data_IF_424979874335
#
_entry.id   IF_424979874335
#
_cell.length_a   1.000
_cell.length_b   1.000
_cell.length_c   1.000
_cell.angle_alpha   90.00
_cell.angle_beta   90.00
_cell.angle_gamma   90.00
#
_symmetry.space_group_name_H-M   'P 1'
#
loop_
_entity.id
_entity.type
_entity.pdbx_description
1 polymer ?
#
# COMPACT_ATOMS: atom_id res chain seq x y z
N UNK A 1 -24.03 9.67 11.61
CA UNK A 1 -23.22 8.65 10.39
C UNK A 1 -22.19 7.96 11.10
N UNK A 2 -22.18 6.57 11.13
CA UNK A 2 -21.09 5.40 11.43
C UNK A 2 -19.66 6.33 10.96
N UNK A 3 -18.99 6.29 12.10
CA UNK A 3 -17.49 6.43 11.82
C UNK A 3 -16.77 5.28 12.09
N UNK A 4 -15.66 4.90 11.31
CA UNK A 4 -14.70 4.04 10.55
C UNK A 4 -13.32 4.04 11.85
N UNK A 5 -13.23 3.41 13.03
CA UNK A 5 -11.94 3.67 13.30
C UNK A 5 -10.63 2.86 12.94
N UNK A 6 -9.62 3.20 12.64
CA UNK A 6 -8.28 2.41 12.29
C UNK A 6 -7.62 1.78 13.95
N UNK A 7 -7.92 0.85 13.89
CA UNK A 7 -7.64 -0.23 15.57
C UNK A 7 -5.74 -0.99 15.31
N UNK A 8 -5.92 -1.26 14.13
CA UNK A 8 -5.02 -2.71 13.90
C UNK A 8 -4.11 -2.50 13.05
N UNK A 9 -2.75 -2.13 12.60
CA UNK A 9 -1.81 -1.94 11.43
C UNK A 9 -0.80 -3.16 11.83
N UNK A 10 -0.43 -4.18 10.21
CA UNK A 10 0.11 -5.34 10.07
C UNK A 10 1.00 -4.39 8.84
N UNK A 11 2.60 -4.00 8.69
CA UNK A 11 3.33 -3.55 7.48
C UNK A 11 4.10 -5.13 8.27
N UNK A 12 4.58 -5.98 6.99
CA UNK A 12 5.68 -6.46 6.31
C UNK A 12 6.34 -6.02 5.48
N UNK A 13 7.49 -5.04 5.98
CA UNK A 13 8.16 -4.69 4.53
C UNK A 13 9.39 -4.78 4.69
N UNK A 14 10.54 -4.37 3.40
CA UNK A 14 11.68 -4.83 3.66
C UNK A 14 12.49 -3.48 4.51
N UNK A 15 12.06 -2.55 5.27
CA UNK A 15 12.08 -1.50 6.09
C UNK A 15 12.02 -2.33 7.63
N UNK A 16 11.26 -3.07 7.95
CA UNK A 16 10.51 -3.35 8.96
C UNK A 16 9.52 -3.88 9.19
N UNK A 17 9.06 -5.48 10.30
CA UNK A 17 7.84 -6.27 10.36
C UNK A 17 7.26 -5.78 11.66
N UNK A 18 5.98 -5.85 11.58
CA UNK A 18 5.46 -5.01 12.57
C UNK A 18 5.38 -3.09 12.88
N UNK A 19 4.45 -3.11 13.93
CA UNK A 19 4.56 -1.48 13.52
C UNK A 19 5.87 -0.95 14.21
N UNK A 20 6.23 -1.26 15.11
CA UNK A 20 7.38 -0.91 15.64
C UNK A 20 8.58 -0.45 15.20
N UNK A 21 8.71 -1.36 14.06
CA UNK A 21 10.08 -1.57 13.49
C UNK A 21 9.70 -0.63 12.36
N UNK A 22 8.50 -0.74 11.43
CA UNK A 22 8.30 0.10 10.39
C UNK A 22 8.23 1.35 10.85
N UNK A 23 8.01 1.96 12.20
CA UNK A 23 7.64 3.48 12.26
C UNK A 23 8.94 3.69 13.22
N UNK A 24 10.04 3.17 13.69
CA UNK A 24 11.38 3.45 13.69
C UNK A 24 12.13 3.67 12.65
N UNK A 25 11.73 2.94 11.57
CA UNK A 25 12.91 3.06 10.12
C UNK A 25 11.85 3.88 9.46
N UNK A 26 11.12 4.40 9.34
CA UNK A 26 10.37 5.69 8.87
C UNK A 26 11.05 6.83 9.54
N UNK A 27 11.04 6.89 10.50
CA UNK A 27 11.29 8.04 11.10
C UNK A 27 12.99 8.09 11.35
N UNK A 28 13.72 7.50 11.08
CA UNK A 28 15.13 7.09 10.66
C UNK A 28 15.40 7.44 9.17
N UNK A 29 14.40 7.48 8.47
CA UNK A 29 14.90 7.59 7.07
C UNK A 29 15.48 6.00 6.52
N UNK A 30 15.19 5.10 7.13
CA UNK A 30 15.93 3.73 6.42
C UNK A 30 15.75 3.26 5.06
N UNK A 31 16.40 2.88 4.22
CA UNK A 31 16.32 1.90 3.29
C UNK A 31 16.10 0.52 3.03
N UNK A 32 15.41 0.25 2.72
CA UNK A 32 14.95 -0.99 2.41
C UNK A 32 15.61 -1.64 0.95
N UNK A 33 16.29 -0.85 0.51
CA UNK A 33 16.72 -1.29 -0.86
C UNK A 33 17.99 -2.48 -1.25
N UNK A 34 18.01 -3.23 -1.74
CA UNK A 34 19.74 -4.13 -2.13
C UNK A 34 19.05 -4.95 -2.97
N UNK A 35 20.06 -5.70 -3.18
CA UNK A 35 20.32 -6.49 -4.69
C UNK A 35 19.47 -7.44 -4.73
N UNK A 36 18.49 -7.39 -5.93
CA UNK A 36 17.77 -8.93 -5.81
C UNK A 36 17.86 -10.24 -5.35
N UNK A 37 17.14 -10.71 -5.36
CA UNK A 37 17.69 -12.11 -4.92
C UNK A 37 16.17 -13.43 -4.72
N UNK A 38 14.97 -12.70 -5.40
CA UNK A 38 14.19 -13.44 -5.47
C UNK A 38 14.36 -14.28 -6.81
N UNK A 39 14.75 -13.72 -7.57
CA UNK A 39 15.33 -14.30 -9.20
C UNK A 39 16.93 -13.40 -9.65
N UNK A 40 17.19 -14.20 -10.32
CA UNK A 40 18.52 -14.04 -11.09
C UNK A 40 18.18 -12.48 -11.82
N UNK A 41 18.69 -11.51 -11.49
CA UNK A 41 18.80 -10.20 -12.10
C UNK A 41 19.87 -10.11 -13.47
N UNK A 42 20.66 -10.57 -13.37
CA UNK A 42 21.65 -10.80 -14.17
C UNK A 42 22.02 -9.84 -15.71
N UNK A 43 20.28 -10.72 -16.32
CA UNK A 43 19.97 -9.49 -17.17
C UNK A 43 19.39 -7.97 -17.24
N UNK A 44 19.11 -7.79 -16.29
CA UNK A 44 18.98 -6.71 -16.35
C UNK A 44 20.23 -5.61 -15.49
N UNK A 45 20.03 -3.89 -16.06
CA UNK A 45 20.43 -3.09 -16.13
C UNK A 45 20.05 -2.68 -14.26
N UNK A 46 18.95 -2.67 -14.29
CA UNK A 46 17.93 -2.63 -12.55
C UNK A 46 18.18 -3.71 -12.03
N UNK A 47 19.03 -4.03 -10.68
CA UNK A 47 19.69 -5.07 -9.97
C UNK A 47 19.16 -4.95 -8.77
N UNK A 48 17.86 -4.37 -8.40
CA UNK A 48 18.14 -3.64 -6.83
C UNK A 48 16.63 -3.55 -6.52
N UNK A 49 15.82 -4.56 -5.51
CA UNK A 49 14.53 -3.90 -5.07
C UNK A 49 14.48 -3.97 -3.39
N UNK A 50 13.33 -3.35 -2.95
CA UNK A 50 12.73 -3.64 -1.75
C UNK A 50 12.07 -4.61 -0.99
N UNK A 51 12.90 -6.14 -1.17
CA UNK A 51 12.63 -6.99 -1.23
C UNK A 51 12.78 -7.17 0.84
N UNK A 52 11.81 -8.03 0.87
CA UNK A 52 11.53 -8.96 2.53
C UNK A 52 12.40 -9.51 2.63
N UNK A 53 13.26 -9.73 3.38
CA UNK A 53 14.70 -10.37 3.90
C UNK A 53 14.33 -10.82 5.13
N UNK A 54 14.90 -12.45 5.16
CA UNK A 54 14.52 -12.80 6.27
C UNK A 54 12.86 -12.93 6.70
N UNK A 55 12.37 -13.00 5.96
CA UNK A 55 11.09 -13.29 6.29
C UNK A 55 10.75 -14.58 6.62
N UNK A 56 10.14 -14.65 7.31
CA UNK A 56 9.82 -16.41 8.09
C UNK A 56 8.80 -16.56 8.31
N UNK A 57 7.44 -16.52 7.40
CA UNK A 57 6.13 -16.82 7.62
C UNK A 57 5.87 -18.01 8.60
N UNK A 58 6.50 -18.96 9.59
CA UNK A 58 6.29 -19.71 10.41
C UNK A 58 6.21 -18.82 11.60
N UNK A 59 6.67 -17.78 11.92
CA UNK A 59 6.82 -16.61 12.76
C UNK A 59 5.72 -15.69 13.03
N UNK A 60 5.09 -15.77 12.21
CA UNK A 60 3.97 -15.04 11.87
C UNK A 60 2.65 -15.95 12.00
N UNK A 61 2.54 -16.58 10.98
CA UNK A 61 1.33 -16.97 10.97
C UNK A 61 1.02 -18.36 11.67
N UNK A 62 0.13 -19.05 12.29
CA UNK A 62 -0.97 -20.06 13.10
C UNK A 62 -1.51 -21.05 12.76
N UNK A 63 -2.85 -21.08 11.39
CA UNK A 63 -3.52 -21.62 11.13
C UNK A 63 -3.34 -22.44 9.56
N UNK A 64 -2.67 -21.02 9.03
CA UNK A 64 -1.97 -21.51 7.48
C UNK A 64 -0.51 -22.30 7.38
N UNK A 65 -0.83 -23.10 6.10
CA UNK A 65 0.54 -24.18 6.08
C UNK A 65 1.40 -23.20 5.08
N UNK A 66 2.40 -22.26 5.44
CA UNK A 66 2.97 -22.04 4.58
C UNK A 66 3.49 -22.15 3.07
N UNK A 67 3.81 -23.74 2.90
CA UNK A 67 3.93 -24.85 1.87
C UNK A 67 2.99 -24.09 1.18
N UNK A 68 1.66 -23.58 1.50
CA UNK A 68 0.57 -24.52 0.26
C UNK A 68 0.02 -23.07 -0.08
N UNK A 69 0.69 -21.75 0.12
CA UNK A 69 0.50 -20.61 -0.39
C UNK A 69 1.94 -19.73 -0.35
N UNK A 70 1.20 -19.11 -1.77
CA UNK A 70 2.61 -18.56 -2.64
C UNK A 70 2.65 -17.43 -1.74
N UNK A 71 4.34 -15.98 -2.37
CA UNK A 71 4.65 -15.04 -1.08
C UNK A 71 4.03 -14.08 -0.97
N UNK A 72 2.95 -13.71 -1.83
CA UNK A 72 1.53 -12.54 -1.78
C UNK A 72 1.02 -12.95 -1.05
N UNK A 73 0.53 -14.23 -0.92
CA UNK A 73 -1.12 -14.56 -0.02
C UNK A 73 0.11 -15.05 1.59
N UNK A 74 1.45 -15.09 1.57
CA UNK A 74 2.14 -15.33 2.95
C UNK A 74 2.09 -13.98 3.39
N UNK A 75 2.57 -12.69 2.34
CA UNK A 75 2.40 -11.47 2.96
C UNK A 75 0.73 -10.84 3.57
N UNK A 76 0.09 -11.08 2.65
CA UNK A 76 -1.49 -10.56 2.92
C UNK A 76 -1.46 -11.34 4.55
N UNK A 77 -1.94 -12.51 4.96
CA UNK A 77 -2.10 -13.65 5.62
C UNK A 77 -0.89 -12.87 7.06
N UNK A 78 0.33 -12.79 7.03
CA UNK A 78 0.89 -12.29 8.00
C UNK A 78 0.71 -10.78 8.38
N UNK A 79 0.55 -10.06 7.46
CA UNK A 79 0.13 -8.56 7.62
C UNK A 79 -1.06 -8.66 8.46
N UNK A 80 -2.04 -9.40 7.98
CA UNK A 80 -3.80 -9.49 8.79
C UNK A 80 -3.35 -9.98 10.18
N UNK A 81 -2.54 -11.21 10.49
CA UNK A 81 -2.47 -11.34 11.92
C UNK A 81 -1.40 -10.48 13.00
N UNK A 82 -0.58 -9.53 12.05
CA UNK A 82 -0.03 -8.49 12.66
C UNK A 82 -1.10 -7.32 13.06
N UNK A 83 -1.94 -7.17 12.09
CA UNK A 83 -2.72 -6.01 12.10
C UNK A 83 -3.63 -6.72 13.89
N UNK A 84 -4.17 -7.85 13.60
CA UNK A 84 -5.05 -8.41 14.84
C UNK A 84 -4.39 -8.62 16.16
N UNK A 85 -2.91 -8.52 15.92
CA UNK A 85 -1.87 -8.69 17.42
C UNK A 85 -1.85 -7.04 17.92
N UNK A 86 -1.55 -5.87 17.23
CA UNK A 86 -1.77 -4.81 17.23
C UNK A 86 -2.78 -4.22 17.58
N UNK A 87 -3.71 -4.26 17.13
CA UNK A 87 -4.79 -3.92 17.83
C UNK A 87 -5.78 -4.60 18.98
N UNK A 88 -4.88 -5.94 19.66
CA UNK A 88 -5.83 -6.77 20.68
C UNK A 88 -7.27 -7.10 20.19
N UNK A 89 -7.62 -7.87 19.17
CA UNK A 89 -8.79 -8.21 18.82
C UNK A 89 -8.69 -9.74 19.13
N UNK A 90 -9.56 -10.15 20.11
CA UNK A 90 -9.81 -11.31 19.96
C UNK A 90 -11.60 -11.88 19.13
N UNK A 91 -11.03 -12.37 17.97
CA UNK A 91 -12.02 -13.07 16.68
C UNK A 91 -12.63 -13.65 17.18
N UNK A 92 -12.56 -14.38 18.55
CA UNK A 92 -13.61 -15.26 18.55
C UNK A 92 -15.13 -14.79 19.03
N UNK A 93 -14.85 -13.51 20.10
CA UNK A 93 -15.75 -12.34 20.04
C UNK A 93 -16.13 -11.19 19.24
N UNK A 94 -16.22 -11.97 17.68
CA UNK A 94 -16.94 -11.10 16.50
C UNK A 94 -18.30 -12.04 16.20
N UNK A 95 -18.76 -11.57 15.59
CA UNK A 95 -20.32 -12.53 15.57
C UNK A 95 -19.49 -13.10 14.00
N UNK A 96 -20.32 -14.23 13.85
CA UNK A 96 -19.81 -14.63 12.84
C UNK A 96 -20.48 -14.07 11.34
N UNK A 97 -19.16 -14.26 10.19
CA UNK A 97 -19.93 -13.14 8.99
C UNK A 97 -20.19 -12.06 9.13
N UNK A 98 -19.42 -10.55 10.57
CA UNK A 98 -19.30 -9.87 10.93
C UNK A 98 -17.65 -9.13 10.44
N UNK A 99 -16.58 -10.16 10.55
CA UNK A 99 -15.31 -9.85 10.23
C UNK A 99 -14.83 -10.50 8.56
N UNK A 100 -14.46 -9.56 7.47
CA UNK A 100 -14.18 -9.70 6.48
C UNK A 100 -13.00 -9.65 5.85
N UNK A 101 -12.61 -9.52 4.87
CA UNK A 101 -10.78 -9.60 4.13
C UNK A 101 -10.90 -9.25 2.82
N UNK A 102 -10.32 -7.66 2.59
CA UNK A 102 -10.32 -6.97 1.26
C UNK A 102 -9.26 -7.32 1.49
N UNK A 103 -8.53 -7.27 0.67
CA UNK A 103 -6.92 -7.34 -0.35
C UNK A 103 -6.66 -6.74 -1.52
N UNK A 104 -6.07 -6.09 -1.56
CA UNK A 104 -5.48 -5.38 -2.87
C UNK A 104 -4.28 -5.70 -3.59
N UNK A 105 -4.18 -6.26 -4.94
CA UNK A 105 -3.26 -6.65 -5.41
C UNK A 105 -2.70 -5.85 -6.83
N UNK A 106 -1.66 -6.32 -7.55
CA UNK A 106 -1.47 -5.76 -8.58
C UNK A 106 -1.40 -6.74 -9.80
N UNK A 107 -0.90 -7.70 -9.24
CA UNK A 107 -0.48 -9.21 -9.58
C UNK A 107 -1.03 -10.67 -9.36
N UNK A 108 -1.55 -10.47 -8.61
CA UNK A 108 -2.09 -12.03 -7.63
C UNK A 108 -0.24 -12.34 -7.30
N UNK A 109 -0.41 -13.64 -7.36
CA UNK A 109 0.78 -14.42 -7.64
C UNK A 109 1.74 -14.50 -9.10
N UNK A 110 2.02 -13.41 -9.58
CA UNK A 110 2.48 -13.56 -10.39
C UNK A 110 3.83 -14.68 -10.49
N UNK A 111 4.74 -14.81 -9.63
CA UNK A 111 6.05 -15.37 -9.31
C UNK A 111 5.66 -17.14 -9.66
N UNK A 112 4.24 -17.62 -9.60
CA UNK A 112 3.81 -18.70 -9.64
C UNK A 112 3.32 -18.78 -11.06
N UNK A 113 3.24 -17.95 -11.75
CA UNK A 113 2.13 -17.66 -13.05
C UNK A 113 4.11 -17.94 -14.08
N UNK A 114 5.09 -17.43 -13.29
CA UNK A 114 6.15 -17.53 -13.60
C UNK A 114 7.17 -18.85 -13.98
N UNK A 115 6.95 -19.94 -12.82
CA UNK A 115 7.18 -21.14 -12.81
C UNK A 115 6.81 -22.21 -13.52
N UNK A 116 5.22 -22.06 -13.37
CA UNK A 116 4.57 -22.45 -14.25
C UNK A 116 5.01 -22.50 -15.64
N UNK A 117 5.15 -21.21 -16.53
CA UNK A 117 5.13 -20.87 -17.59
C UNK A 117 6.35 -21.73 -17.84
N UNK A 118 7.66 -21.43 -17.11
CA UNK A 118 8.72 -22.35 -17.02
C UNK A 118 8.77 -23.88 -17.36
N UNK A 119 8.02 -24.93 -16.73
CA UNK A 119 7.53 -25.75 -16.54
C UNK A 119 6.71 -26.21 -17.97
N UNK A 120 5.70 -24.97 -18.57
CA UNK A 120 5.67 -25.71 -19.57
C UNK A 120 6.55 -25.88 -21.21
N UNK A 121 7.56 -24.53 -20.86
CA UNK A 121 8.53 -24.25 -22.15
C UNK A 121 9.49 -25.60 -21.90
N UNK A 122 9.66 -25.89 -20.64
CA UNK A 122 11.02 -27.40 -20.71
C UNK A 122 9.95 -28.66 -20.56
N UNK A 123 8.71 -28.82 -20.11
CA UNK A 123 8.03 -30.02 -20.58
C UNK A 123 6.35 -30.42 -20.80
N UNK A 124 6.11 -29.05 -21.28
CA UNK A 124 4.77 -28.98 -22.09
C UNK A 124 3.68 -28.87 -21.03
N UNK A 125 2.32 -28.99 -21.28
CA UNK A 125 1.72 -28.87 -20.17
C UNK A 125 0.97 -30.26 -19.05
N UNK A 126 1.50 -31.26 -19.79
CA UNK A 126 1.65 -32.06 -18.71
C UNK A 126 2.77 -31.81 -17.40
N UNK A 127 3.63 -31.03 -17.65
CA UNK A 127 4.73 -31.22 -16.25
C UNK A 127 4.61 -30.15 -15.43
N UNK A 128 3.40 -29.58 -15.75
CA UNK A 128 2.74 -28.37 -14.62
C UNK A 128 2.34 -29.11 -13.27
N UNK A 129 3.29 -28.51 -12.34
CA UNK A 129 2.77 -28.81 -11.06
C UNK A 129 1.36 -28.78 -10.60
N UNK A 130 0.06 -29.19 -10.34
CA UNK A 130 -0.89 -29.04 -9.48
C UNK A 130 -1.04 -28.28 -8.56
N UNK A 131 0.23 -28.89 -7.59
CA UNK A 131 -0.08 -27.46 -6.60
C UNK A 131 0.03 -26.42 -6.66
N UNK A 132 0.95 -25.96 -7.67
CA UNK A 132 1.26 -24.77 -8.10
C UNK A 132 -0.24 -23.97 -8.60
N UNK A 133 -0.45 -24.78 -9.81
CA UNK A 133 -1.90 -24.32 -9.99
C UNK A 133 -2.92 -24.07 -9.32
N UNK A 134 -2.99 -24.70 -8.42
CA UNK A 134 -3.86 -23.98 -7.01
C UNK A 134 -4.02 -22.36 -6.34
N UNK A 135 -2.40 -22.14 -6.57
CA UNK A 135 -1.80 -20.74 -5.99
C UNK A 135 -1.98 -20.17 -7.12
N UNK A 136 -2.49 -19.76 -8.20
CA UNK A 136 -2.34 -18.88 -9.37
C UNK A 136 -3.63 -17.91 -9.11
N UNK A 137 -5.13 -18.22 -8.80
CA UNK A 137 -6.08 -17.50 -8.50
C UNK A 137 -5.99 -16.55 -7.83
N UNK A 138 -6.05 -15.16 -8.10
CA UNK A 138 -5.85 -13.67 -7.86
C UNK A 138 -6.58 -13.85 -6.22
N UNK A 139 -8.01 -14.20 -6.10
CA UNK A 139 -8.40 -14.33 -5.00
C UNK A 139 -8.13 -14.94 -4.05
N UNK A 140 -6.69 -15.94 -4.27
CA UNK A 140 -6.53 -16.46 -2.85
C UNK A 140 -5.43 -15.57 -1.94
N UNK A 141 -5.36 -14.46 -2.26
CA UNK A 141 -4.34 -13.58 -1.31
C UNK A 141 -5.46 -13.31 -0.34
N UNK A 142 -7.08 -12.49 -0.74
CA UNK A 142 -7.96 -11.92 0.81
C UNK A 142 -8.28 -13.82 1.37
N UNK A 143 -8.29 -14.69 0.44
CA UNK A 143 -8.59 -16.36 0.74
C UNK A 143 -7.80 -16.64 1.97
N UNK A 144 -6.07 -16.11 1.68
CA UNK A 144 -5.12 -16.54 2.95
C UNK A 144 -5.44 -15.87 4.27
N UNK A 145 -5.98 -14.88 4.27
CA UNK A 145 -6.38 -13.43 5.51
C UNK A 145 -7.41 -14.64 5.89
N UNK A 146 -8.67 -15.10 5.11
CA UNK A 146 -9.93 -15.59 5.80
C UNK A 146 -9.24 -16.57 6.19
N UNK A 147 -8.30 -17.65 5.51
CA UNK A 147 -8.27 -18.69 6.29
C UNK A 147 -7.13 -18.59 7.71
N UNK A 148 -6.14 -17.58 7.52
CA UNK A 148 -5.19 -17.39 9.12
C UNK A 148 -6.04 -17.17 10.17
N UNK A 149 -6.83 -15.96 9.55
CA UNK A 149 -8.07 -15.53 10.95
C UNK A 149 -9.03 -16.52 11.21
N UNK A 150 -9.59 -17.27 10.25
CA UNK A 150 -10.65 -18.44 10.57
C UNK A 150 -11.93 -17.37 10.48
N UNK A 151 -12.25 -16.56 9.30
CA UNK A 151 -13.14 -15.79 9.21
C UNK A 151 -14.21 -16.16 8.07
N UNK A 152 -15.27 -16.13 8.53
CA UNK A 152 -16.61 -17.02 7.20
C UNK A 152 -17.07 -15.31 6.86
N UNK A 153 -16.64 -14.19 6.52
CA UNK A 153 -17.62 -13.03 5.89
C UNK A 153 -16.75 -13.13 4.86
N UNK A 154 -17.16 -11.51 4.20
CA UNK A 154 -16.74 -12.12 2.56
C UNK A 154 -15.27 -11.95 2.51
N UNK A 155 -14.93 -12.02 1.60
CA UNK A 155 -13.19 -12.33 1.09
C UNK A 155 -13.43 -12.39 -0.49
N UNK A 156 -12.64 -11.10 -0.56
CA UNK A 156 -12.72 -10.07 -1.52
C UNK A 156 -11.23 -9.40 -1.78
N UNK A 157 -10.67 -9.59 -3.11
CA UNK A 157 -9.51 -9.31 -3.77
C UNK A 157 -9.97 -8.03 -4.86
N UNK A 158 -9.26 -7.07 -4.58
CA UNK A 158 -9.12 -6.20 -5.52
C UNK A 158 -8.10 -5.87 -6.52
N UNK A 159 -8.01 -6.02 -7.77
CA UNK A 159 -7.00 -6.02 -8.81
C UNK A 159 -7.21 -4.56 -9.55
N UNK A 160 -6.76 -3.30 -8.85
CA UNK A 160 -6.87 -2.43 -9.77
C UNK A 160 -5.21 -1.59 -9.68
N UNK A 161 -3.88 -2.33 -9.54
CA UNK A 161 -2.90 -2.16 -10.00
C UNK A 161 -2.17 -1.17 -8.52
N UNK A 162 -1.53 -0.40 -8.71
CA UNK A 162 -0.88 0.34 -7.68
C UNK A 162 -1.28 1.31 -6.47
N UNK A 163 -2.83 1.32 -7.06
CA UNK A 163 -4.16 1.88 -5.82
C UNK A 163 -4.58 0.64 -5.26
N UNK A 164 -4.89 -0.10 -5.68
CA UNK A 164 -5.42 -1.63 -5.10
C UNK A 164 -5.81 -1.17 -3.42
N UNK A 165 -4.41 -0.94 -2.84
CA UNK A 165 -5.30 -1.19 -1.33
C UNK A 165 -5.70 -0.07 -1.44
N UNK A 166 -5.92 1.57 -2.05
CA UNK A 166 -6.78 2.12 -0.98
C UNK A 166 -8.07 1.66 -2.05
N UNK A 167 -8.31 1.01 -3.10
CA UNK A 167 -9.62 0.17 -3.49
C UNK A 167 -10.40 -0.47 -1.99
N UNK A 168 -9.32 -1.59 -1.31
CA UNK A 168 -9.91 -2.03 -0.37
C UNK A 168 -9.87 -1.61 0.73
N UNK A 169 -9.45 -0.66 0.70
CA UNK A 169 -9.69 0.43 2.36
C UNK A 169 -10.77 0.99 2.05
N UNK A 170 -11.21 1.54 0.84
CA UNK A 170 -12.79 2.42 0.61
C UNK A 170 -13.45 1.49 0.94
N UNK A 171 -13.19 0.05 -0.03
CA UNK A 171 -14.29 -0.99 0.16
C UNK A 171 -14.49 -1.35 1.71
N UNK A 172 -13.90 -1.18 2.09
CA UNK A 172 -14.05 -1.59 4.03
C UNK A 172 -14.60 -0.78 4.69
N UNK A 173 -14.24 0.08 4.59
CA UNK A 173 -15.18 1.30 4.60
C UNK A 173 -16.64 1.92 4.51
N UNK A 174 -16.81 1.04 2.97
CA UNK A 174 -18.66 0.92 2.89
C UNK A 174 -19.16 -0.14 3.86
N UNK A 175 -18.37 -1.35 3.70
CA UNK A 175 -18.91 -2.49 4.53
C UNK A 175 -19.21 -1.55 6.19
N UNK A 176 -18.07 -1.06 6.72
CA UNK A 176 -18.62 -0.97 7.84
C UNK A 176 -19.88 0.22 8.03
N UNK A 177 -19.98 1.14 7.19
CA UNK A 177 -20.72 2.14 7.38
C UNK A 177 -21.84 1.68 6.91
N UNK A 178 -22.23 0.76 5.94
CA UNK A 178 -23.70 0.41 5.36
C UNK A 178 -24.40 -0.70 6.26
N UNK A 179 -23.16 -1.20 7.60
CA UNK A 179 -23.50 -1.62 8.86
C UNK A 179 -23.74 -3.75 8.09
N UNK A 180 -22.33 -3.98 7.17
CA UNK A 180 -22.39 -5.10 6.72
C UNK A 180 -21.50 -5.84 7.71
N UNK A 181 -20.25 -5.02 7.66
CA UNK A 181 -19.56 -5.75 8.76
C UNK A 181 -19.09 -4.97 9.80
N UNK A 182 -18.76 -5.27 11.05
CA UNK A 182 -18.31 -5.11 12.20
C UNK A 182 -16.68 -4.49 12.40
N UNK A 183 -15.96 -5.64 11.69
CA UNK A 183 -14.20 -5.41 11.25
C UNK A 183 -14.24 -6.17 9.89
N UNK A 184 -13.60 -5.27 9.20
CA UNK A 184 -12.95 -5.61 8.05
C UNK A 184 -10.81 -5.18 8.42
N UNK A 185 -10.57 -6.23 7.32
CA UNK A 185 -8.83 -6.18 7.19
C UNK A 185 -8.89 -5.82 5.51
N UNK A 186 -8.29 -4.97 5.66
CA UNK A 186 -8.65 -3.97 4.32
C UNK A 186 -6.81 -3.88 4.06
N UNK A 187 -6.60 -3.68 3.05
CA UNK A 187 -4.96 -3.45 2.84
C UNK A 187 -4.51 -4.27 0.64
N UNK A 188 -3.28 -4.30 1.12
CA UNK A 188 -2.80 -4.83 -0.18
C UNK A 188 -1.40 -5.67 -0.22
N UNK A 189 -1.11 -6.70 -0.69
CA UNK A 189 0.01 -7.37 -0.75
C UNK A 189 0.61 -7.54 -2.31
N UNK A 190 1.80 -7.79 -2.04
CA UNK A 190 2.43 -7.96 -3.73
C UNK A 190 4.09 -8.68 -4.06
N UNK A 191 4.11 -9.45 -4.48
CA UNK A 191 5.59 -10.20 -4.05
C UNK A 191 6.74 -9.84 -5.46
N UNK A 192 7.83 -9.33 -5.28
CA UNK A 192 8.96 -8.87 -6.36
C UNK A 192 8.79 -10.28 -6.94
N UNK A 193 8.87 -9.71 -8.24
CA UNK A 193 9.08 -11.19 -9.66
C UNK A 193 10.19 -10.20 -10.55
N UNK A 194 10.54 -11.93 -11.36
CA UNK A 194 10.94 -11.22 -13.05
C UNK A 194 9.96 -10.97 -13.72
N UNK A 195 8.55 -11.53 -14.32
CA UNK A 195 7.60 -10.75 -15.05
C UNK A 195 7.25 -9.15 -14.45
N UNK A 196 7.06 -8.90 -13.68
CA UNK A 196 6.57 -7.84 -13.07
C UNK A 196 7.98 -6.41 -13.15
N UNK A 197 9.16 -6.89 -12.54
CA UNK A 197 10.85 -6.54 -12.58
C UNK A 197 10.22 -5.89 -14.19
N UNK A 198 10.90 -7.35 -15.21
CA UNK A 198 10.48 -7.12 -16.81
C UNK A 198 9.64 -6.28 -17.38
N UNK A 199 8.54 -6.07 -16.75
CA UNK A 199 7.08 -5.26 -17.20
C UNK A 199 7.54 -3.61 -17.40
N UNK A 200 8.12 -3.47 -16.30
CA UNK A 200 8.73 -1.83 -15.49
C UNK A 200 9.85 -1.71 -16.29
N UNK A 201 11.09 -2.84 -17.01
CA UNK A 201 11.89 -2.60 -17.10
C UNK A 201 11.78 -1.80 -19.06
N UNK A 202 10.71 -2.53 -19.53
CA UNK A 202 10.89 -2.94 -21.16
C UNK A 202 9.21 -1.73 -21.42
N UNK A 203 8.39 -0.74 -20.21
CA UNK A 203 8.10 0.21 -19.86
C UNK A 203 8.79 1.70 -19.42
N UNK A 204 10.22 1.81 -19.40
CA UNK A 204 11.17 2.59 -19.30
C UNK A 204 10.92 2.96 -17.97
N UNK A 205 10.20 2.46 -16.78
CA UNK A 205 10.40 3.37 -15.56
C UNK A 205 11.09 2.53 -13.98
N UNK A 206 11.98 1.48 -14.62
CA UNK A 206 12.75 1.67 -13.83
C UNK A 206 13.80 2.44 -13.59
N UNK A 207 14.58 2.88 -12.53
CA UNK A 207 15.66 3.63 -12.19
C UNK A 207 16.74 3.04 -12.06
N UNK A 208 18.23 3.34 -12.52
CA UNK A 208 19.45 2.42 -12.56
C UNK A 208 20.00 2.62 -10.98
N UNK A 209 19.78 3.40 -10.04
CA UNK A 209 20.11 3.87 -9.00
C UNK A 209 19.31 3.98 -8.01
N UNK A 210 19.02 5.30 -7.50
CA UNK A 210 17.49 5.56 -6.33
C UNK A 210 16.41 5.57 -7.03
N UNK A 211 15.56 5.31 -6.28
CA UNK A 211 13.77 5.87 -6.41
C UNK A 211 14.35 7.18 -5.57
N UNK A 212 13.98 8.56 -6.23
CA UNK A 212 14.29 9.76 -5.64
C UNK A 212 12.95 10.44 -5.89
N UNK A 213 11.99 10.50 -5.57
CA UNK A 213 10.35 11.61 -5.96
C UNK A 213 11.04 12.34 -5.88
N UNK A 214 10.17 13.34 -6.59
CA UNK A 214 10.41 15.05 -6.38
C UNK A 214 11.48 15.39 -6.69
N UNK A 215 13.00 14.51 -7.09
CA UNK A 215 14.08 15.42 -7.45
C UNK A 215 13.78 15.48 -9.12
N UNK A 216 14.83 16.53 -9.07
CA UNK A 216 14.88 17.28 -10.72
C UNK A 216 16.09 15.81 -11.38
N UNK A 217 16.65 14.68 -10.74
CA UNK A 217 17.28 14.22 -11.28
C UNK A 217 16.61 12.77 -11.35
N UNK A 218 15.12 12.66 -10.65
CA UNK A 218 14.00 11.23 -10.95
C UNK A 218 14.28 10.80 -12.32
N UNK A 219 14.21 9.66 -12.12
CA UNK A 219 14.80 8.53 -13.34
C UNK A 219 13.28 7.13 -13.50
N UNK A 220 13.04 7.23 -12.21
CA UNK A 220 11.92 6.04 -12.11
C UNK A 220 11.80 5.48 -10.81
N UNK A 221 11.04 4.01 -10.66
CA UNK A 221 10.49 3.50 -9.33
C UNK A 221 12.27 2.40 -9.38
N UNK A 222 12.02 2.08 -8.02
CA UNK A 222 12.41 0.97 -7.59
C UNK A 222 11.28 -0.44 -7.84
N UNK A 223 11.47 -1.53 -7.78
CA UNK A 223 10.12 -2.62 -7.43
C UNK A 223 10.36 -2.87 -5.76
N UNK A 224 9.20 -3.26 -5.28
CA UNK A 224 9.44 -3.41 -3.97
C UNK A 224 8.60 -4.89 -3.56
N UNK A 225 8.42 -4.96 -2.49
CA UNK A 225 7.26 -6.36 -1.81
C UNK A 225 6.91 -6.03 -0.35
N UNK A 226 5.94 -7.14 -0.43
CA UNK A 226 5.51 -6.81 1.41
C UNK A 226 3.94 -7.04 1.47
N UNK A 227 3.41 -6.47 2.30
CA UNK A 227 1.47 -7.00 3.13
C UNK A 227 1.63 -5.80 3.44
N UNK A 228 0.69 -5.04 3.85
CA UNK A 228 0.37 -3.84 4.46
C UNK A 228 -1.19 -3.80 4.86
N UNK A 229 -2.03 -3.84 5.76
CA UNK A 229 -2.69 -4.29 5.88
C UNK A 229 -3.71 -3.59 7.74
N UNK A 230 -4.55 -2.97 7.04
CA UNK A 230 -5.11 -2.05 8.40
C UNK A 230 -6.46 -2.87 9.33
N UNK A 231 -6.72 -2.80 10.38
CA UNK A 231 -7.59 -3.54 11.02
C UNK A 231 -8.96 -1.99 11.03
N UNK A 232 -9.79 -2.20 10.66
CA UNK A 232 -10.78 -1.27 10.21
C UNK A 232 -11.73 -2.10 11.03
N UNK A 233 -12.64 -0.78 12.09
CA UNK A 233 -13.73 -1.08 13.03
C UNK A 233 -14.46 -0.13 13.11
N UNK A 234 -16.10 -0.73 13.14
CA UNK A 234 -17.31 0.77 13.80
C UNK A 234 -16.19 1.39 15.17
N UNK A 235 -16.59 2.71 15.25
CA UNK A 235 -15.86 3.22 16.21
C UNK A 235 -17.15 2.50 17.80
N UNK A 236 -18.21 2.61 17.40
CA UNK A 236 -19.01 1.77 18.22
C UNK A 236 -18.15 0.43 18.43
N UNK A 237 -18.03 -0.27 17.77
CA UNK A 237 -17.16 -1.63 18.04
C UNK A 237 -15.54 -1.49 18.61
N UNK A 238 -15.56 -0.66 18.21
CA UNK A 238 -13.78 -0.37 19.21
C UNK A 238 -13.61 0.08 20.19
N UNK A 239 -14.87 0.96 20.61
CA UNK A 239 -14.94 1.16 22.04
C UNK A 239 -15.44 0.64 22.98
N UNK A 240 -16.26 -0.45 22.73
CA UNK A 240 -16.91 -1.32 23.37
C UNK A 240 -16.13 -2.58 23.79
N UNK A 241 -15.23 -2.75 22.88
CA UNK A 241 -14.38 -3.93 23.70
C UNK A 241 -12.90 -2.78 24.58
N UNK A 242 -13.04 -1.70 24.30
CA UNK A 242 -11.79 -1.00 24.64
C UNK A 242 -10.48 -0.49 24.13
N UNK A 243 -10.59 -0.89 22.66
CA UNK A 243 -9.73 -1.00 21.38
C UNK A 243 -8.93 0.14 21.41
N UNK A 244 -7.39 0.42 21.48
CA UNK A 244 -6.67 1.50 21.11
C UNK A 244 -7.35 1.73 19.39
N UNK A 245 -7.71 3.30 19.60
CA UNK A 245 -8.24 3.75 18.05
C UNK A 245 -6.56 4.75 17.55
N UNK A 246 -5.84 4.47 16.74
CA UNK A 246 -4.85 5.09 15.95
C UNK A 246 -5.40 6.50 15.29
N UNK A 247 -6.11 6.23 14.55
CA UNK A 247 -7.08 7.16 13.67
C UNK A 247 -8.56 7.31 13.34
N UNK A 248 -9.28 7.69 12.52
CA UNK A 248 -10.53 7.60 12.02
C UNK A 248 -9.96 7.71 10.68
N UNK A 249 -10.65 6.98 9.82
CA UNK A 249 -11.15 6.72 8.48
C UNK A 249 -12.07 7.60 8.08
N UNK A 250 -11.94 9.04 7.54
CA UNK A 250 -12.91 9.78 7.46
C UNK A 250 -13.23 10.15 5.82
N UNK A 251 -13.38 9.04 4.96
CA UNK A 251 -13.73 8.65 3.71
C UNK A 251 -12.74 8.73 2.86
N UNK A 252 -13.02 8.20 1.67
CA UNK A 252 -12.03 8.22 0.46
C UNK A 252 -12.80 8.60 -1.24
N UNK A 253 -11.96 8.98 -2.45
CA UNK A 253 -12.33 9.14 -3.40
C UNK A 253 -11.42 8.16 -4.55
N UNK A 254 -12.55 7.34 -5.42
CA UNK A 254 -11.87 6.85 -6.48
C UNK A 254 -12.54 7.46 -7.76
N UNK A 255 -11.67 7.41 -8.43
CA UNK A 255 -12.47 7.47 -10.52
C UNK A 255 -10.97 6.75 -11.46
N UNK A 256 -11.32 6.70 -12.51
CA UNK A 256 -10.81 6.02 -13.70
C UNK A 256 -10.44 7.56 -14.53
N UNK A 257 -9.48 7.67 -15.23
CA UNK A 257 -9.13 8.68 -16.17
C UNK A 257 -9.29 8.30 -17.38
N UNK A 258 -9.36 7.21 -17.61
CA UNK A 258 -10.02 6.19 -19.04
C UNK A 258 -9.59 7.16 -19.83
N UNK A 259 -8.25 7.65 -20.02
CA UNK A 259 -7.29 7.60 -21.36
C UNK A 259 -5.72 6.84 -21.42
N UNK A 260 -5.15 6.83 -21.16
CA UNK A 260 -3.52 6.42 -21.29
C UNK A 260 -3.36 5.25 -20.36
N UNK A 261 -2.83 4.00 -20.69
CA UNK A 261 -2.63 3.02 -19.99
C UNK A 261 -1.66 3.38 -19.08
N UNK A 262 -0.52 4.27 -19.17
CA UNK A 262 0.81 4.25 -17.98
C UNK A 262 1.10 6.11 -17.95
N UNK A 263 0.41 6.95 -18.92
CA UNK A 263 0.53 8.44 -18.12
C UNK A 263 -0.74 8.65 -17.71
N UNK A 264 -0.79 9.50 -16.71
CA UNK A 264 -1.84 9.48 -15.85
C UNK A 264 -2.23 10.77 -16.00
N UNK A 265 -3.69 11.36 -15.85
CA UNK A 265 -4.57 12.37 -16.34
C UNK A 265 -4.55 13.68 -15.38
N UNK A 266 -3.55 14.47 -15.40
CA UNK A 266 -3.49 15.69 -14.22
C UNK A 266 -5.12 16.47 -13.80
N UNK A 267 -6.36 16.04 -14.68
CA UNK A 267 -7.37 16.38 -14.28
C UNK A 267 -8.19 15.75 -13.39
N UNK A 268 -7.53 14.08 -13.99
CA UNK A 268 -8.75 13.43 -13.28
C UNK A 268 -8.09 13.39 -11.66
N UNK A 269 -6.81 12.81 -11.89
CA UNK A 269 -6.22 13.20 -10.74
C UNK A 269 -6.12 14.14 -9.56
N UNK A 270 -6.40 15.08 -10.05
CA UNK A 270 -6.79 16.41 -8.98
C UNK A 270 -8.68 16.15 -8.93
N UNK A 271 -9.28 15.83 -9.48
CA UNK A 271 -10.87 15.38 -9.30
C UNK A 271 -10.85 14.43 -8.16
N UNK A 272 -9.89 13.28 -8.42
CA UNK A 272 -10.17 12.38 -7.17
C UNK A 272 -10.09 12.45 -5.88
N UNK A 273 -8.63 14.01 -5.90
CA UNK A 273 -8.37 14.81 -4.58
C UNK A 273 -9.42 15.26 -4.01
N UNK A 274 -10.50 15.79 -5.20
CA UNK A 274 -11.44 17.06 -4.46
C UNK A 274 -12.71 16.01 -3.83
N UNK A 275 -12.69 14.87 -4.56
CA UNK A 275 -13.94 13.82 -4.24
C UNK A 275 -13.22 13.41 -3.06
N UNK A 276 -12.33 12.98 -2.85
CA UNK A 276 -11.49 12.64 -1.23
C UNK A 276 -12.00 13.73 -0.41
N UNK A 277 -11.46 14.70 -0.93
CA UNK A 277 -12.01 15.91 0.34
C UNK A 277 -13.57 15.79 0.40
N UNK A 278 -14.39 15.76 -0.56
CA UNK A 278 -16.25 16.26 -0.56
C UNK A 278 -16.52 14.72 0.38
N UNK A 279 -15.85 13.69 0.12
CA UNK A 279 -16.70 12.68 0.49
C UNK A 279 -16.13 12.52 1.82
N UNK A 280 -15.03 12.87 2.25
CA UNK A 280 -14.85 12.59 4.10
C UNK A 280 -14.67 14.14 4.62
N UNK A 281 -15.46 15.00 4.15
CA UNK A 281 -15.99 16.28 4.91
C UNK A 281 -14.92 17.96 5.23
N UNK A 282 -13.61 17.20 4.38
CA UNK A 282 -12.59 17.85 4.59
C UNK A 282 -12.30 18.67 3.94
N UNK A 283 -11.59 20.30 3.91
CA UNK A 283 -11.50 21.29 3.09
C UNK A 283 -9.77 21.34 2.98
N UNK A 284 -9.27 21.82 1.68
CA UNK A 284 -7.87 21.08 1.48
C UNK A 284 -7.11 22.00 2.58
N UNK A 285 -7.16 23.32 3.01
CA UNK A 285 -6.48 23.65 3.97
C UNK A 285 -6.78 22.98 5.94
N UNK A 286 -7.54 22.05 5.87
CA UNK A 286 -7.38 21.46 7.08
C UNK A 286 -6.53 20.17 6.82
N UNK A 287 -6.13 19.68 5.91
CA UNK A 287 -4.88 18.82 5.41
C UNK A 287 -3.64 19.14 6.01
N UNK A 288 -2.56 18.15 6.71
CA UNK A 288 -1.49 18.82 7.35
C UNK A 288 -0.64 17.98 6.54
N UNK A 289 -0.84 17.07 5.67
CA UNK A 289 0.08 16.25 5.69
C UNK A 289 -0.30 15.65 3.88
N UNK A 290 0.65 15.28 3.35
CA UNK A 290 0.21 14.26 2.06
C UNK A 290 1.42 13.21 1.55
N UNK A 291 0.41 12.33 2.24
CA UNK A 291 1.44 10.82 1.73
C UNK A 291 1.42 10.36 0.68
N UNK A 292 1.99 10.79 -0.17
CA UNK A 292 2.40 11.41 -1.66
C UNK A 292 2.18 9.26 -2.42
N UNK A 293 1.35 9.47 -3.80
CA UNK A 293 1.87 8.42 -4.55
C UNK A 293 3.18 8.08 -4.69
N UNK A 294 3.50 9.60 -5.43
CA UNK A 294 5.47 9.84 -5.74
C UNK A 294 6.63 8.76 -5.76
N UNK A 295 6.52 8.07 -7.02
CA UNK A 295 6.82 7.01 -7.73
C UNK A 295 8.37 7.52 -8.42
N UNK A 296 8.80 8.62 -8.08
CA UNK A 296 10.32 9.13 -8.83
C UNK A 296 10.38 8.54 -10.44
N UNK A 297 9.11 9.21 -10.99
CA UNK A 297 9.29 8.93 -12.17
C UNK A 297 8.68 10.17 -12.67
N UNK A 298 9.61 10.63 -14.06
CA UNK A 298 9.19 11.76 -14.26
C UNK A 298 7.68 12.50 -14.54
N UNK A 299 6.97 11.65 -15.37
CA UNK A 299 5.40 11.41 -15.53
C UNK A 299 4.82 11.70 -14.75
N UNK A 300 4.64 10.41 -13.49
CA UNK A 300 3.91 10.27 -12.57
C UNK A 300 4.10 11.75 -11.16
N UNK A 301 5.83 12.35 -10.94
CA UNK A 301 5.55 13.22 -9.98
C UNK A 301 5.28 14.33 -10.05
N UNK A 302 5.55 14.42 -11.61
CA UNK A 302 4.93 15.92 -12.87
C UNK A 302 3.50 16.16 -12.11
N UNK A 303 2.60 15.06 -12.60
CA UNK A 303 1.32 15.29 -12.96
C UNK A 303 0.45 15.22 -11.38
N UNK A 304 1.18 14.39 -10.47
CA UNK A 304 0.95 15.12 -9.07
C UNK A 304 1.07 15.91 -8.11
N UNK A 305 2.00 16.44 -8.53
CA UNK A 305 2.86 18.31 -8.25
C UNK A 305 1.77 18.72 -8.72
N UNK A 306 1.38 18.43 -9.82
CA UNK A 306 0.38 20.03 -10.23
C UNK A 306 -1.01 19.40 -9.89
N UNK A 307 -1.70 18.44 -9.80
CA UNK A 307 -2.64 18.06 -9.33
C UNK A 307 -2.81 18.58 -7.64
N UNK A 308 -1.47 18.33 -6.99
CA UNK A 308 -1.72 19.05 -5.43
C UNK A 308 -1.40 20.55 -5.64
N UNK A 309 -1.16 21.13 -6.56
CA UNK A 309 -0.72 22.86 -6.34
C UNK A 309 -2.73 23.42 -7.25
N UNK A 310 -3.45 22.58 -7.37
CA UNK A 310 -4.45 23.14 -8.17
C UNK A 310 -5.92 22.52 -7.75
N UNK A 311 -5.23 21.42 -6.19
CA UNK A 311 -6.19 21.61 -5.19
C UNK A 311 -6.02 22.39 -3.96
N UNK A 312 -4.56 22.35 -3.38
CA UNK A 312 -4.43 23.06 -2.54
C UNK A 312 -3.94 24.49 -2.75
N UNK A 313 -3.60 24.90 -4.28
CA UNK A 313 -3.05 26.08 -4.05
C UNK A 313 -1.45 26.58 -3.75
N UNK A 314 -1.15 27.74 -3.67
CA UNK A 314 0.64 27.77 -4.19
C UNK A 314 1.26 27.24 -2.99
N UNK A 315 0.74 26.87 -1.67
CA UNK A 315 1.08 26.69 -0.51
C UNK A 315 1.30 25.39 -0.40
N UNK A 316 0.84 24.17 -0.61
CA UNK A 316 0.38 22.63 -0.07
C UNK A 316 0.97 22.50 0.88
N UNK A 317 0.44 21.93 1.71
CA UNK A 317 0.79 20.31 2.71
C UNK A 317 2.10 20.17 2.56
N UNK A 318 2.87 19.78 3.59
CA UNK A 318 3.85 18.73 2.41
C UNK A 318 3.67 17.42 2.42
N UNK A 319 4.44 17.05 1.39
CA UNK A 319 4.17 16.15 0.57
C UNK A 319 5.03 15.03 0.59
N UNK A 320 5.33 14.01 1.14
CA UNK A 320 6.46 12.67 0.94
C UNK A 320 5.88 11.23 0.50
N UNK A 321 7.15 10.65 -0.52
CA UNK A 321 7.04 9.09 -0.47
C UNK A 321 7.40 8.52 0.03
N UNK A 322 7.40 7.32 1.00
CA UNK A 322 8.38 6.55 1.61
C UNK A 322 8.70 5.31 0.56
N UNK A 323 8.10 5.79 -0.45
CA UNK A 323 8.29 4.67 -2.10
C UNK A 323 10.01 4.52 -1.94
N UNK A 324 11.05 6.18 -1.66
CA UNK A 324 12.20 6.13 -1.73
C UNK A 324 12.84 5.43 -0.71
N UNK A 325 12.35 4.51 0.38
CA UNK A 325 12.89 3.64 1.61
C UNK A 325 12.49 2.23 0.69
N UNK A 326 10.90 1.93 0.42
CA UNK A 326 10.74 0.26 0.69
C UNK A 326 10.60 0.20 -1.20
N UNK A 327 10.72 1.00 -2.18
CA UNK A 327 10.48 1.02 -3.52
C UNK A 327 9.19 0.55 -3.36
N UNK A 328 8.48 0.57 -4.82
CA UNK A 328 7.06 0.32 -5.34
C UNK A 328 6.67 -0.85 -5.04
N UNK A 329 6.18 -0.83 -3.90
CA UNK A 329 5.36 -2.08 -3.26
C UNK A 329 3.87 -2.77 -4.34
N UNK A 330 3.90 -2.10 -5.70
CA UNK A 330 2.79 -2.15 -6.13
C UNK A 330 1.17 -2.47 -5.70
N UNK A 331 0.45 -3.17 -6.16
CA UNK A 331 -0.92 -3.58 -5.11
C UNK A 331 -0.71 -2.87 -3.37
N UNK A 332 0.35 -3.36 -2.35
CA UNK A 332 0.06 -3.33 -1.36
C UNK A 332 0.74 -1.10 -1.16
N UNK A 333 1.12 -0.93 -2.16
CA UNK A 333 1.70 0.18 -2.34
C UNK A 333 1.00 1.52 -1.44
N UNK A 334 0.01 1.57 -1.11
CA UNK A 334 -1.21 2.36 -0.67
C UNK A 334 -1.32 2.07 0.81
N UNK A 335 -1.58 0.72 0.86
CA UNK A 335 -1.49 0.42 2.23
C UNK A 335 -0.26 0.91 3.36
N UNK A 336 0.73 0.92 2.70
CA UNK A 336 2.15 0.91 3.54
C UNK A 336 1.97 2.71 3.66
N UNK A 337 1.16 3.59 2.80
CA UNK A 337 1.18 4.61 2.59
C UNK A 337 0.10 5.26 3.60
N UNK A 338 -0.96 4.37 3.62
CA UNK A 338 -1.91 4.45 4.97
C UNK A 338 -1.35 4.07 5.94
N UNK A 339 -0.44 3.12 6.47
CA UNK A 339 0.12 3.00 7.41
C UNK A 339 0.84 3.85 8.18
N UNK A 340 1.97 4.26 7.39
CA UNK A 340 2.72 5.34 7.49
C UNK A 340 1.84 6.67 7.57
N UNK A 341 0.66 7.10 7.03
CA UNK A 341 -0.09 8.33 7.20
C UNK A 341 -0.80 8.04 9.01
N UNK A 342 -1.09 6.79 8.88
CA UNK A 342 -1.89 6.49 10.71
C UNK A 342 -0.47 6.73 11.96
N UNK A 343 0.95 6.17 11.42
CA UNK A 343 2.04 6.52 12.27
C UNK A 343 2.13 8.03 12.41
N UNK A 344 1.94 8.86 11.04
CA UNK A 344 1.94 10.46 11.49
C UNK A 344 1.58 11.16 12.13
N UNK A 345 0.24 11.01 12.42
CA UNK A 345 -0.76 11.19 13.15
C UNK A 345 -0.41 10.06 14.51
N UNK A 346 -0.30 9.54 14.75
CA UNK A 346 0.16 8.79 16.23
C UNK A 346 1.40 9.46 16.62
N UNK A 347 2.12 9.27 15.95
CA UNK A 347 3.36 9.60 16.77
C UNK A 347 4.07 11.17 16.25
N UNK A 348 3.70 12.01 15.34
CA UNK A 348 3.60 13.36 15.67
C UNK A 348 5.05 13.88 14.44
N UNK A 349 5.36 12.85 13.42
CA UNK A 349 6.24 13.31 12.87
C UNK A 349 5.90 12.80 11.07
N UNK A 350 6.51 13.72 10.12
CA UNK A 350 6.10 13.15 8.75
C UNK A 350 7.47 12.51 8.35
N UNK A 351 6.98 11.35 7.80
CA UNK A 351 8.17 10.49 6.97
C UNK A 351 8.81 11.10 6.19
N UNK A 352 10.10 11.12 5.53
CA UNK A 352 11.35 11.70 4.96
C UNK A 352 10.82 10.71 3.62
N UNK A 353 10.96 11.85 2.19
CA UNK A 353 11.34 11.26 0.97
C UNK A 353 12.52 11.54 1.17
N UNK A 354 13.28 10.01 1.07
CA UNK A 354 14.90 10.04 0.99
C UNK A 354 15.62 9.76 -0.59
N UNK A 355 16.59 10.17 -0.86
CA UNK A 355 17.60 10.54 -1.68
C UNK A 355 17.18 11.60 -2.63
N UNK A 356 16.46 13.07 -1.92
CA UNK A 356 16.42 13.87 -2.56
C UNK A 356 17.71 14.52 -2.32
N UNK A 357 18.24 15.12 -4.14
CA UNK A 357 18.91 16.31 -3.55
C UNK A 357 19.19 17.34 -4.16
N UNK A 358 18.65 17.67 -5.93
CA UNK A 358 18.27 18.42 -6.28
C UNK A 358 16.73 18.81 -6.59
N UNK A 359 16.32 20.18 -6.37
CA UNK A 359 15.08 20.77 -6.25
C UNK A 359 15.21 20.86 -7.87
N UNK A 360 13.70 20.60 -8.01
CA UNK A 360 13.09 20.15 -9.52
C UNK A 360 12.31 22.07 -9.84
N UNK A 361 12.64 22.97 -10.30
CA UNK A 361 12.08 23.61 -10.27
C UNK A 361 10.53 23.59 -11.01
N UNK A 362 10.64 22.76 -11.82
CA UNK A 362 9.12 22.79 -12.46
C UNK A 362 8.04 22.04 -11.83
N UNK A 363 8.34 21.72 -10.06
CA UNK A 363 7.72 21.40 -8.89
C UNK A 363 7.77 22.36 -7.58
N UNK A 364 8.10 23.24 -8.11
CA UNK A 364 8.28 24.63 -7.06
C UNK A 364 7.10 24.88 -6.63
N UNK A 365 7.00 24.56 -5.36
CA UNK A 365 5.78 24.96 -4.19
C UNK A 365 5.35 23.71 -3.43
N UNK A 366 6.36 22.26 -3.94
CA UNK A 366 6.46 21.03 -3.53
C UNK A 366 7.34 20.82 -2.33
N UNK A 367 7.24 20.79 -0.71
CA UNK A 367 7.86 20.09 -0.06
C UNK A 367 7.72 18.88 0.18
N UNK A 368 9.01 18.05 -0.07
CA UNK A 368 9.07 16.68 0.01
C UNK A 368 9.28 15.74 0.99
N UNK A 369 9.74 16.99 2.10
CA UNK A 369 10.51 16.36 3.37
C UNK A 369 11.40 15.73 3.10
N UNK A 370 12.74 16.52 2.96
CA UNK A 370 14.04 16.00 2.12
C UNK A 370 14.68 15.05 3.07
N UNK A 371 15.06 13.74 3.39
CA UNK A 371 16.03 13.16 3.85
C UNK A 371 15.51 12.96 5.15
N UNK A 372 15.14 13.70 5.84
CA UNK A 372 15.02 13.58 7.37
C UNK A 372 13.58 13.80 7.65
N UNK A 373 13.54 12.68 9.09
CA UNK A 373 11.48 12.92 9.34
C UNK A 373 11.77 14.18 10.30
N UNK A 374 10.36 14.72 10.00
CA UNK A 374 10.22 16.40 10.71
C UNK A 374 9.22 16.29 11.63
N UNK A 375 9.71 16.55 12.97
CA UNK A 375 8.03 16.99 13.75
C UNK A 375 7.31 17.55 13.04
N UNK A 376 5.93 17.21 13.53
CA UNK A 376 4.58 17.92 13.31
C UNK A 376 3.72 17.68 14.07
N UNK A 377 2.63 18.27 14.30
CA UNK A 377 1.28 18.01 14.85
C UNK A 377 0.30 17.71 13.59
N UNK A 378 0.50 16.45 13.39
CA UNK A 378 -0.58 15.63 11.96
C UNK A 378 -2.50 15.68 12.54
N UNK A 379 -2.77 15.98 11.55
CA UNK A 379 -4.56 15.63 12.50
C UNK A 379 -5.07 15.27 10.58
N UNK A 380 -4.97 15.76 9.67
CA UNK A 380 -5.51 14.86 8.76
C UNK A 380 -4.40 15.14 7.70
N UNK A 381 -4.64 13.63 7.14
CA UNK A 381 -3.61 13.21 6.52
C UNK A 381 -4.58 12.76 4.91
N UNK A 382 -4.10 12.81 3.87
CA UNK A 382 -4.38 12.57 2.38
C UNK A 382 -3.14 11.69 1.88
N UNK A 383 -3.83 9.97 1.82
CA UNK A 383 -2.99 9.11 1.16
C UNK A 383 -3.25 8.82 -0.46
N UNK A 384 -2.33 9.03 -1.12
CA UNK A 384 -2.44 8.97 -2.59
C UNK A 384 -2.31 8.10 -3.19
N UNK A 385 -3.12 7.20 -3.94
CA UNK A 385 -2.81 6.21 -4.82
C UNK A 385 -3.25 6.83 -6.41
N UNK A 386 -2.14 6.43 -7.39
CA UNK A 386 -2.62 6.63 -9.02
C UNK A 386 -2.42 5.58 -9.53
N UNK A 387 -2.65 5.00 -10.89
CA UNK A 387 -2.25 3.05 -11.16
C UNK A 387 -2.05 3.45 -12.34
N UNK A 388 -1.21 2.45 -12.89
CA UNK A 388 -1.32 2.26 -14.15
C UNK A 388 -2.61 1.53 -14.78
N UNK A 389 -3.54 1.84 -16.12
CA UNK A 389 -4.89 1.81 -16.63
C UNK A 389 -5.47 2.92 -15.49
N UNK A 390 -5.10 3.88 -15.28
CA UNK A 390 -6.00 5.35 -14.81
C UNK A 390 -6.52 5.07 -13.64
N UNK A 391 -6.58 3.68 -12.89
CA UNK A 391 -7.50 3.90 -11.39
C UNK A 391 -6.61 4.55 -10.34
N UNK A 392 -7.68 5.67 -10.25
CA UNK A 392 -7.32 6.97 -8.82
C UNK A 392 -7.53 6.51 -7.66
N UNK A 393 -7.20 6.29 -6.48
CA UNK A 393 -7.81 6.30 -5.36
C UNK A 393 -7.25 7.09 -4.03
N UNK A 394 -7.49 7.75 -3.35
CA UNK A 394 -7.25 8.86 -2.09
C UNK A 394 -7.89 8.35 -1.16
N UNK A 395 -7.64 8.03 0.50
CA UNK A 395 -8.08 7.72 1.72
C UNK A 395 -7.71 8.80 2.60
N UNK A 396 -8.57 9.18 3.04
CA UNK A 396 -8.16 10.26 3.96
C UNK A 396 -8.45 9.82 5.63
N UNK A 397 -7.41 10.08 6.66
CA UNK A 397 -6.98 9.58 8.11
C UNK A 397 -7.31 11.40 8.28
N UNK A 398 -7.89 10.86 10.01
CA UNK A 398 -7.64 11.87 10.88
C UNK A 398 -7.38 10.96 12.00
N UNK A 399 -6.64 12.63 13.00
CA UNK A 399 -6.47 12.49 14.22
C UNK A 399 -8.30 12.11 14.76
N UNK A 400 -8.65 11.08 16.02
CA UNK A 400 -9.34 11.07 16.96
C UNK A 400 -9.58 12.08 17.41
N UNK A 401 -11.03 12.52 17.40
CA UNK A 401 -11.26 14.12 17.96
C UNK A 401 -11.66 13.75 19.90
#
# INVERSE_FOLDING_TARGET
MVRVAVTGLGPVSSIGVGVSAFADALRAGRSGISRITSFDPSGFPHQHAGEVRDFDPTEHLRRLDPARWARSSQFAASAARLAVQDGGLDLDRVAPGRAHAVIGTTSGESAVVEALTAQIVDGGFAAQDPALLAQVPANRLANAVSEELGLVGESLTIATACSASNYAIGYGYDLLVTGEADVVFAGGADSVCRWAHAGFFRLGALTATACAPFDKDRSGILTGEGGAVLMLETFEHAQRRGARIYAELLGYGLNCDANHPVAPDPSSVAECMRLAHRNAGVKPEEVDYVCAHGTGTPANDTVESKAILEVFGPQPPPVSSIKSMIGHTMGAACGFGAIASVIAIDRGFLPPTINWATPDPDLAGIDPVPNGARQADVRVVQNDGFAFGGNNAIVMLGAVA
#
